data_IF_863021921947
#
_entry.id   IF_863021921947
#
_cell.length_a   1.000
_cell.length_b   1.000
_cell.length_c   1.000
_cell.angle_alpha   90.00
_cell.angle_beta   90.00
_cell.angle_gamma   90.00
#
_symmetry.space_group_name_H-M   'P 1'
#
loop_
_entity.id
_entity.type
_entity.pdbx_description
1 polymer ?
#
# COMPACT_ATOMS: atom_id res chain seq x y z
N UNK A 1 14.88 25.83 -26.26
CA UNK A 1 14.98 24.87 -25.27
C UNK A 1 15.75 23.63 -24.94
N UNK A 2 16.69 23.82 -24.26
CA UNK A 2 17.25 22.62 -23.79
C UNK A 2 16.34 22.46 -22.66
N UNK A 3 16.16 20.82 -22.69
CA UNK A 3 15.82 19.71 -21.86
C UNK A 3 16.28 19.89 -20.59
N UNK A 4 16.54 20.71 -19.42
CA UNK A 4 17.14 20.22 -18.56
C UNK A 4 16.51 18.62 -18.17
N UNK A 5 17.69 17.82 -18.41
CA UNK A 5 17.72 16.06 -17.66
C UNK A 5 17.38 16.32 -16.18
N UNK A 6 16.26 15.91 -15.42
CA UNK A 6 16.14 15.67 -14.19
C UNK A 6 17.39 14.43 -14.13
N UNK A 7 18.05 14.86 -13.34
CA UNK A 7 19.44 13.99 -12.93
C UNK A 7 18.90 13.20 -12.21
N UNK A 8 17.77 12.90 -11.46
CA UNK A 8 17.19 11.54 -11.28
C UNK A 8 16.44 10.60 -11.49
N UNK A 9 16.23 11.11 -12.70
CA UNK A 9 15.08 10.27 -13.78
C UNK A 9 15.70 9.11 -14.05
N UNK A 10 16.78 8.38 -13.95
CA UNK A 10 17.53 7.62 -14.29
C UNK A 10 17.78 6.54 -13.37
N UNK A 11 18.31 7.21 -11.88
CA UNK A 11 19.15 6.18 -11.02
C UNK A 11 17.17 6.18 -9.76
N UNK A 12 16.09 7.16 -10.41
CA UNK A 12 15.18 6.36 -9.53
C UNK A 12 14.47 5.60 -11.24
N UNK A 13 14.32 5.78 -11.95
CA UNK A 13 13.40 4.34 -13.03
C UNK A 13 14.65 3.20 -12.87
N UNK A 14 15.54 3.25 -12.50
CA UNK A 14 15.94 1.80 -12.12
C UNK A 14 15.42 1.71 -11.12
N UNK A 15 15.69 2.05 -9.56
CA UNK A 15 15.04 1.73 -8.39
C UNK A 15 13.81 0.88 -8.53
N UNK A 16 13.06 2.25 -9.32
CA UNK A 16 11.38 2.08 -9.58
C UNK A 16 11.57 0.45 -10.22
N UNK A 17 11.96 0.12 -10.95
CA UNK A 17 12.04 -1.27 -11.62
C UNK A 17 12.93 -2.41 -10.49
N UNK A 18 13.34 -1.88 -10.15
CA UNK A 18 13.93 -3.33 -8.92
C UNK A 18 12.73 -3.61 -7.77
N UNK A 19 12.20 -2.16 -7.07
CA UNK A 19 10.82 -2.59 -6.75
C UNK A 19 9.64 -3.12 -7.26
N UNK A 20 9.63 -3.02 -8.55
CA UNK A 20 8.50 -3.49 -9.37
C UNK A 20 8.96 -5.11 -9.49
N UNK A 21 10.30 -5.17 -10.06
CA UNK A 21 10.18 -6.93 -9.80
C UNK A 21 10.42 -7.61 -9.00
N UNK A 22 10.97 -6.61 -7.37
CA UNK A 22 10.50 -7.58 -6.13
C UNK A 22 9.17 -7.91 -6.30
N UNK A 23 8.07 -6.77 -6.57
CA UNK A 23 6.85 -6.71 -5.77
C UNK A 23 6.14 -8.15 -7.14
N UNK A 24 6.60 -8.17 -8.10
CA UNK A 24 6.49 -9.47 -9.33
C UNK A 24 6.26 -10.72 -8.47
N UNK A 25 7.75 -10.60 -7.86
CA UNK A 25 8.19 -11.97 -7.31
C UNK A 25 7.37 -12.54 -5.94
N UNK A 26 7.02 -11.60 -5.45
CA UNK A 26 5.94 -11.75 -4.30
C UNK A 26 5.04 -12.80 -4.56
N UNK A 27 4.27 -12.69 -5.64
CA UNK A 27 2.74 -13.52 -6.08
C UNK A 27 3.48 -14.81 -5.59
N UNK A 28 4.30 -15.42 -6.35
CA UNK A 28 4.28 -17.03 -6.73
C UNK A 28 5.56 -16.97 -4.88
N UNK A 29 6.43 -16.07 -4.32
CA UNK A 29 6.08 -16.66 -3.15
C UNK A 29 5.53 -16.48 -2.24
N UNK A 30 4.59 -15.57 -1.87
CA UNK A 30 3.27 -16.05 -0.95
C UNK A 30 2.36 -16.97 -1.20
N UNK A 31 1.96 -17.63 -2.70
CA UNK A 31 1.72 -18.33 -3.25
C UNK A 31 2.65 -19.87 -2.28
N UNK A 32 3.46 -19.78 -2.41
CA UNK A 32 4.40 -20.71 -1.83
C UNK A 32 4.48 -21.02 -0.16
N UNK A 33 4.61 -19.68 0.46
CA UNK A 33 4.65 -19.18 1.84
C UNK A 33 3.20 -20.31 2.07
N UNK A 34 1.79 -20.23 1.80
CA UNK A 34 0.88 -20.53 2.13
C UNK A 34 0.67 -22.24 1.63
N UNK A 35 1.28 -22.72 0.74
CA UNK A 35 0.68 -24.12 0.48
C UNK A 35 1.85 -25.08 0.73
N UNK A 36 3.03 -24.12 0.87
CA UNK A 36 4.18 -25.36 0.84
C UNK A 36 5.44 -24.98 2.19
N UNK A 37 5.30 -23.51 2.51
CA UNK A 37 6.43 -22.98 3.54
C UNK A 37 5.80 -23.50 5.01
N UNK A 38 5.12 -24.23 5.08
CA UNK A 38 4.11 -24.73 6.67
C UNK A 38 4.57 -23.96 7.62
N UNK A 39 4.54 -22.63 7.52
CA UNK A 39 4.60 -21.48 8.37
C UNK A 39 3.18 -21.63 9.59
N UNK A 40 2.25 -22.11 8.98
CA UNK A 40 0.99 -22.63 10.02
C UNK A 40 1.30 -23.57 11.00
N UNK A 41 2.19 -24.49 10.65
CA UNK A 41 2.23 -25.27 11.81
C UNK A 41 1.35 -26.24 12.18
N UNK A 42 0.66 -26.46 12.79
CA UNK A 42 -0.89 -27.45 13.26
C UNK A 42 -1.73 -27.08 12.42
N UNK A 43 -1.80 -25.62 12.08
CA UNK A 43 -3.12 -24.80 10.89
C UNK A 43 -2.79 -25.31 9.67
N UNK A 44 -2.89 -25.68 8.75
CA UNK A 44 -2.88 -25.74 7.55
C UNK A 44 -3.93 -25.68 6.42
N UNK A 45 -3.40 -25.09 5.33
CA UNK A 45 -4.56 -23.98 4.17
C UNK A 45 -5.43 -24.76 3.88
N UNK A 46 -5.77 -26.24 4.41
CA UNK A 46 -7.50 -26.98 4.41
C UNK A 46 -8.02 -26.65 5.63
N UNK A 47 -8.02 -26.12 6.29
CA UNK A 47 -8.57 -25.38 7.66
C UNK A 47 -9.89 -24.74 7.19
N UNK A 48 -11.30 -25.72 7.65
CA UNK A 48 -12.16 -24.17 6.77
C UNK A 48 -12.46 -23.64 7.10
N UNK A 49 -12.86 -22.36 6.32
CA UNK A 49 -12.85 -21.06 6.30
C UNK A 49 -13.82 -20.75 7.46
N UNK A 50 -14.70 -21.71 8.07
CA UNK A 50 -16.03 -21.02 8.42
C UNK A 50 -15.13 -21.17 10.36
N UNK A 51 -14.21 -21.99 10.52
CA UNK A 51 -13.31 -21.64 11.88
C UNK A 51 -11.93 -20.35 12.17
N UNK A 52 -11.72 -19.54 11.16
CA UNK A 52 -11.15 -18.52 10.92
C UNK A 52 -12.25 -17.10 10.88
N UNK A 53 -12.01 -16.18 12.04
CA UNK A 53 -12.37 -15.06 11.90
C UNK A 53 -12.15 -14.16 10.59
N UNK A 54 -13.23 -14.07 10.08
CA UNK A 54 -12.81 -13.17 8.73
C UNK A 54 -13.13 -11.91 9.49
N UNK A 55 -12.57 -10.52 9.04
CA UNK A 55 -12.67 -9.52 9.15
C UNK A 55 -13.06 -8.96 9.99
N UNK A 56 -12.74 -9.25 11.64
CA UNK A 56 -12.71 -9.20 13.19
C UNK A 56 -14.19 -9.71 13.24
N UNK A 57 -15.05 -10.31 12.61
CA UNK A 57 -16.12 -10.97 12.58
C UNK A 57 -15.42 -12.39 12.81
N UNK A 58 -16.08 -13.22 13.97
CA UNK A 58 -16.75 -14.39 13.73
C UNK A 58 -17.21 -15.10 13.01
N UNK A 59 -16.49 -15.46 11.75
CA UNK A 59 -17.51 -16.35 10.52
C UNK A 59 -18.05 -17.27 10.94
N UNK A 60 -18.20 -17.75 11.95
CA UNK A 60 -18.75 -19.02 12.61
C UNK A 60 -20.30 -19.05 12.12
N UNK A 61 -20.85 -20.02 11.06
CA UNK A 61 -21.69 -20.10 10.42
C UNK A 61 -21.79 -19.47 8.86
N UNK A 62 -21.33 -18.18 8.43
CA UNK A 62 -21.49 -18.21 7.03
C UNK A 62 -21.06 -18.72 6.30
N UNK A 63 -19.80 -19.32 5.90
CA UNK A 63 -19.46 -20.16 4.70
C UNK A 63 -19.36 -21.24 4.93
N UNK A 64 -19.51 -22.26 3.92
CA UNK A 64 -19.17 -23.21 3.37
C UNK A 64 -18.78 -24.33 3.61
N UNK A 65 -18.75 -25.35 4.53
CA UNK A 65 -17.12 -26.06 5.73
C UNK A 65 -16.63 -26.64 4.46
N UNK A 66 -16.82 -26.48 3.40
CA UNK A 66 -15.88 -27.81 1.94
C UNK A 66 -15.01 -25.85 1.40
N UNK A 67 -15.27 -24.68 1.67
CA UNK A 67 -14.09 -23.86 1.20
C UNK A 67 -13.32 -23.67 3.08
N UNK A 68 -11.77 -23.88 2.00
CA UNK A 68 -10.62 -23.89 2.83
C UNK A 68 -10.08 -22.34 3.42
N UNK A 69 -9.02 -22.74 3.91
CA UNK A 69 -8.34 -21.48 3.74
C UNK A 69 -7.47 -20.86 2.84
N UNK A 70 -6.79 -22.16 1.70
CA UNK A 70 -6.27 -21.85 0.55
C UNK A 70 -7.21 -21.03 -0.68
N UNK A 71 -8.63 -21.43 -0.57
CA UNK A 71 -9.22 -21.40 -1.46
C UNK A 71 -9.65 -19.70 -1.59
N UNK A 72 -9.55 -19.32 -0.18
CA UNK A 72 -9.53 -17.99 0.42
C UNK A 72 -8.52 -16.83 -0.10
N UNK A 73 -7.54 -17.67 -0.18
CA UNK A 73 -6.42 -16.95 -0.49
C UNK A 73 -5.88 -16.76 -1.57
N UNK A 74 -6.55 -17.96 -2.02
CA UNK A 74 -6.01 -17.85 -4.05
C UNK A 74 -7.18 -16.93 -4.53
N UNK A 75 -8.64 -16.54 -3.89
CA UNK A 75 -9.84 -15.49 -4.51
C UNK A 75 -8.92 -14.29 -4.22
N UNK A 76 -8.36 -13.89 -3.30
CA UNK A 76 -7.71 -12.93 -2.77
C UNK A 76 -6.03 -12.21 -3.60
N UNK A 77 -5.41 -13.37 -3.93
CA UNK A 77 -4.14 -13.30 -4.00
C UNK A 77 -4.51 -13.05 -5.81
N UNK A 78 -5.93 -13.47 -6.84
CA UNK A 78 -5.94 -13.49 -8.05
C UNK A 78 -6.43 -12.01 -7.86
N UNK A 79 -7.43 -11.19 -6.95
CA UNK A 79 -7.66 -10.06 -7.34
C UNK A 79 -6.68 -9.09 -7.45
N UNK A 80 -5.47 -9.26 -6.32
CA UNK A 80 -4.41 -8.71 -6.78
C UNK A 80 -3.82 -8.65 -7.82
N UNK A 81 -3.88 -9.63 -8.21
CA UNK A 81 -2.71 -10.01 -9.49
C UNK A 81 -3.82 -9.27 -10.51
N UNK A 82 -4.98 -9.36 -10.75
CA UNK A 82 -5.96 -8.44 -11.56
C UNK A 82 -5.53 -7.17 -11.18
N UNK A 83 -5.81 -6.75 -10.03
CA UNK A 83 -5.22 -4.93 -9.98
C UNK A 83 -3.84 -5.03 -10.16
N UNK A 84 -2.99 -5.51 -9.49
CA UNK A 84 -1.61 -5.15 -10.48
C UNK A 84 -1.70 -4.96 -11.82
N UNK A 85 -2.09 -5.85 -12.33
CA UNK A 85 -2.16 -5.84 -13.87
C UNK A 85 -2.71 -4.77 -14.25
N UNK A 86 -3.98 -4.46 -13.96
CA UNK A 86 -4.25 -2.78 -14.08
C UNK A 86 -3.50 -2.07 -14.17
N UNK A 87 -3.14 -1.96 -12.49
CA UNK A 87 -1.76 -0.70 -12.69
C UNK A 87 -0.72 -0.30 -13.55
N UNK A 88 -0.22 -1.78 -14.05
CA UNK A 88 0.89 -1.97 -14.60
C UNK A 88 0.42 -1.46 -16.60
N UNK A 89 -0.55 -1.56 -17.03
CA UNK A 89 -1.28 -1.17 -18.36
C UNK A 89 -2.03 0.69 -17.70
N UNK A 90 -1.96 0.91 -16.62
CA UNK A 90 -2.47 2.56 -16.51
C UNK A 90 -3.68 2.85 -16.60
N UNK A 91 -4.17 3.56 -16.05
CA UNK A 91 -5.20 4.60 -16.22
C UNK A 91 -5.00 5.39 -17.71
N UNK A 92 -3.86 5.49 -17.97
CA UNK A 92 -3.38 6.39 -19.30
C UNK A 92 -2.35 6.02 -20.51
N UNK A 93 -1.37 5.52 -19.51
CA UNK A 93 0.11 5.12 -19.89
C UNK A 93 0.27 3.63 -19.58
N UNK A 94 1.14 2.82 -20.08
CA UNK A 94 1.76 1.16 -19.60
C UNK A 94 2.71 1.94 -18.98
N UNK A 95 3.67 1.17 -18.17
CA UNK A 95 4.49 1.13 -17.19
C UNK A 95 5.39 1.41 -18.36
N UNK A 96 5.76 0.85 -19.55
CA UNK A 96 6.70 0.91 -20.54
C UNK A 96 7.16 2.67 -20.59
N UNK A 97 5.93 2.89 -21.02
CA UNK A 97 6.13 4.42 -21.27
C UNK A 97 6.39 5.34 -20.52
N UNK A 98 5.48 4.89 -19.39
CA UNK A 98 5.86 5.30 -18.42
C UNK A 98 7.38 5.93 -17.63
N UNK A 99 8.00 4.94 -17.84
CA UNK A 99 9.53 4.54 -17.73
C UNK A 99 10.22 5.37 -18.29
N UNK A 100 10.35 4.92 -19.71
CA UNK A 100 10.78 5.78 -20.69
C UNK A 100 10.83 7.40 -20.63
N UNK A 101 9.38 7.89 -20.53
CA UNK A 101 9.03 9.43 -20.46
C UNK A 101 9.89 9.44 -18.96
N UNK A 102 10.41 9.24 -17.79
CA UNK A 102 10.58 9.18 -16.81
C UNK A 102 12.17 9.21 -16.94
N UNK A 103 12.71 8.66 -17.84
CA UNK A 103 14.23 8.63 -17.84
C UNK A 103 14.60 9.97 -18.71
N UNK A 104 13.46 10.29 -19.68
CA UNK A 104 14.00 11.71 -20.36
C UNK A 104 13.42 12.99 -19.62
N UNK A 105 13.19 12.63 -18.55
CA UNK A 105 12.98 13.91 -17.49
C UNK A 105 11.24 14.27 -18.06
N UNK A 106 9.95 13.21 -18.57
CA UNK A 106 8.65 13.73 -18.56
C UNK A 106 8.26 13.13 -17.37
N UNK A 107 7.25 13.85 -16.58
CA UNK A 107 7.42 14.14 -15.35
C UNK A 107 5.53 13.84 -15.05
N UNK A 108 4.95 13.93 -15.94
CA UNK A 108 3.88 14.15 -16.21
C UNK A 108 3.07 12.24 -16.40
N UNK A 109 3.56 11.82 -15.75
CA UNK A 109 3.15 9.90 -15.92
C UNK A 109 2.66 9.93 -15.46
N UNK A 110 1.05 9.34 -16.01
CA UNK A 110 -0.40 9.11 -15.10
C UNK A 110 -0.75 7.28 -15.52
N UNK A 111 0.61 6.22 -14.91
CA UNK A 111 0.43 5.52 -14.55
C UNK A 111 0.17 4.84 -13.24
N UNK A 112 -0.86 3.91 -13.04
CA UNK A 112 -0.97 3.71 -11.74
C UNK A 112 0.15 2.76 -10.65
N UNK A 113 0.85 2.03 -11.46
CA UNK A 113 2.20 1.85 -11.16
C UNK A 113 3.16 2.45 -11.03
N UNK A 114 3.34 3.57 -11.52
CA UNK A 114 4.33 4.47 -11.00
C UNK A 114 3.96 5.12 -10.17
N UNK A 115 2.95 5.51 -9.77
CA UNK A 115 2.18 6.18 -8.28
C UNK A 115 2.76 5.43 -7.27
N UNK A 116 1.79 4.24 -7.62
CA UNK A 116 1.64 3.23 -6.28
C UNK A 116 3.62 3.02 -5.72
N UNK A 117 4.30 2.69 -7.03
CA UNK A 117 5.64 2.52 -6.36
C UNK A 117 6.70 3.69 -5.96
N UNK A 118 6.02 4.99 -6.27
CA UNK A 118 6.54 6.57 -5.55
C UNK A 118 6.18 6.58 -4.95
N UNK A 119 5.20 6.05 -3.87
CA UNK A 119 4.21 6.39 -2.95
C UNK A 119 4.23 5.32 -2.07
N UNK A 120 4.67 3.92 -2.18
CA UNK A 120 4.88 3.12 -1.57
C UNK A 120 6.49 3.39 -0.96
N UNK A 121 7.38 3.71 -1.18
CA UNK A 121 8.51 4.41 -1.05
C UNK A 121 8.75 5.44 -0.43
N UNK A 122 7.89 6.54 0.03
CA UNK A 122 7.67 7.41 0.64
C UNK A 122 7.14 6.77 1.56
N UNK A 123 6.07 6.10 1.59
CA UNK A 123 5.20 5.75 2.83
C UNK A 123 6.37 5.10 3.58
N UNK A 124 7.38 3.87 3.23
CA UNK A 124 8.14 3.72 4.00
C UNK A 124 9.47 4.69 4.65
N UNK A 125 9.88 5.02 3.44
CA UNK A 125 11.04 6.17 4.32
C UNK A 125 9.93 7.25 5.12
N UNK A 126 9.09 7.76 5.54
CA UNK A 126 8.51 8.13 6.42
C UNK A 126 7.90 7.26 7.54
N UNK A 127 7.46 5.87 7.48
CA UNK A 127 7.48 5.03 8.61
C UNK A 127 8.82 4.85 9.11
N UNK A 128 9.91 4.71 8.43
CA UNK A 128 11.11 4.21 9.14
C UNK A 128 11.80 5.68 9.40
N UNK A 129 11.43 6.68 9.79
CA UNK A 129 11.70 8.03 9.98
C UNK A 129 11.07 8.12 11.30
N UNK A 130 9.63 7.63 11.39
CA UNK A 130 8.31 8.13 12.31
C UNK A 130 9.18 6.83 13.79
N UNK A 131 9.74 5.34 13.27
CA UNK A 131 10.04 4.56 13.92
C UNK A 131 11.18 4.89 14.56
N UNK A 132 12.34 5.53 13.88
CA UNK A 132 13.60 5.91 14.40
C UNK A 132 13.15 6.95 15.56
N UNK A 133 12.58 7.86 15.31
CA UNK A 133 12.37 9.23 16.15
C UNK A 133 11.78 8.42 17.41
N UNK A 134 10.23 7.74 17.35
CA UNK A 134 10.24 6.96 18.28
C UNK A 134 10.74 6.02 19.46
N UNK A 135 12.14 5.57 18.61
CA UNK A 135 12.71 4.52 18.84
C UNK A 135 13.94 5.33 20.13
N UNK A 136 13.95 6.86 19.98
CA UNK A 136 14.39 7.67 20.36
C UNK A 136 14.34 7.79 22.03
N UNK A 137 12.69 8.49 22.11
CA UNK A 137 11.43 8.32 22.92
C UNK A 137 11.55 7.18 23.46
N UNK A 138 12.45 5.99 23.10
CA UNK A 138 11.86 5.11 23.98
C UNK A 138 10.51 4.01 23.62
N UNK A 139 9.84 4.49 22.49
CA UNK A 139 8.23 3.97 22.47
C UNK A 139 8.86 2.76 20.98
N UNK A 140 8.73 1.97 21.72
CA UNK A 140 9.24 0.91 20.39
C UNK A 140 8.04 0.68 20.16
N UNK A 141 7.85 0.25 18.23
CA UNK A 141 6.42 -0.31 17.90
C UNK A 141 7.02 -2.33 18.22
N UNK A 142 5.57 -2.27 19.27
CA UNK A 142 5.66 -4.06 19.05
C UNK A 142 4.35 -4.53 18.40
N UNK A 143 5.21 -5.34 17.44
CA UNK A 143 3.81 -6.10 16.83
C UNK A 143 3.04 -7.00 17.55
N UNK A 144 2.01 -6.99 17.72
CA UNK A 144 1.06 -8.08 18.19
C UNK A 144 1.65 -9.68 18.28
N UNK A 145 0.89 -10.25 19.53
CA UNK A 145 0.90 -11.26 19.75
C UNK A 145 0.29 -12.05 18.83
N UNK A 146 0.97 -12.91 17.84
CA UNK A 146 0.82 -13.83 16.84
C UNK A 146 0.40 -15.13 16.92
N UNK A 147 -0.81 -15.12 17.11
CA UNK A 147 -1.59 -16.91 17.11
C UNK A 147 -0.93 -17.53 16.49
N UNK A 148 -1.46 -17.47 15.18
CA UNK A 148 -0.68 -18.15 13.98
C UNK A 148 -0.01 -17.93 13.00
N UNK A 149 1.08 -18.17 11.75
CA UNK A 149 1.18 -17.34 11.33
C UNK A 149 0.87 -17.26 9.41
N UNK A 150 -0.04 -18.70 9.26
CA UNK A 150 -0.85 -19.05 8.38
C UNK A 150 -1.88 -18.01 8.50
N UNK A 151 -2.58 -18.24 9.40
CA UNK A 151 -3.56 -17.33 9.64
C UNK A 151 -4.06 -15.88 9.84
N UNK A 152 -2.40 -15.40 10.28
CA UNK A 152 -1.84 -14.09 10.19
C UNK A 152 -1.34 -13.67 8.79
N UNK A 153 -0.83 -14.49 7.97
CA UNK A 153 -0.70 -14.00 6.40
C UNK A 153 -1.92 -13.67 5.38
N UNK A 154 -2.95 -14.86 5.87
CA UNK A 154 -4.28 -14.64 5.40
C UNK A 154 -4.97 -13.42 5.91
N UNK A 155 -4.83 -13.34 7.42
CA UNK A 155 -5.52 -11.98 7.34
C UNK A 155 -5.24 -10.23 6.84
N UNK A 156 -3.50 -10.42 7.21
CA UNK A 156 -3.09 -9.27 6.67
C UNK A 156 -2.80 -8.98 4.67
N UNK A 157 -3.13 -10.18 4.48
CA UNK A 157 -3.23 -10.17 2.91
C UNK A 157 -5.08 -9.91 2.59
N UNK A 158 -6.00 -10.37 3.70
CA UNK A 158 -7.24 -9.59 3.29
C UNK A 158 -7.52 -8.29 3.74
N UNK A 159 -6.97 -7.61 4.54
CA UNK A 159 -6.61 -6.24 5.08
C UNK A 159 -6.99 -5.42 4.22
N UNK A 160 -6.26 -5.29 3.16
CA UNK A 160 -6.04 -3.88 2.55
C UNK A 160 -7.29 -3.57 1.76
N UNK A 161 -8.27 -5.14 1.38
CA UNK A 161 -9.47 -4.35 0.16
C UNK A 161 -10.50 -3.94 1.45
N UNK A 162 -10.51 -3.98 2.48
CA UNK A 162 -11.78 -3.95 3.38
C UNK A 162 -11.10 -2.66 4.00
N UNK A 163 -10.09 -2.37 4.43
CA UNK A 163 -9.62 -0.67 4.81
C UNK A 163 -9.65 0.18 3.95
N UNK A 164 -9.31 -0.10 2.62
CA UNK A 164 -9.00 0.75 1.72
C UNK A 164 -10.58 0.81 0.97
N UNK A 165 -11.57 0.06 1.02
CA UNK A 165 -12.89 0.55 1.06
C UNK A 165 -13.68 1.27 1.82
N UNK A 166 -13.31 1.29 3.26
CA UNK A 166 -13.94 1.71 4.17
C UNK A 166 -13.24 3.35 4.35
N UNK A 167 -12.00 3.41 4.50
CA UNK A 167 -11.07 4.42 5.05
C UNK A 167 -11.23 5.27 3.72
N UNK A 168 -11.24 4.66 2.35
CA UNK A 168 -10.77 5.45 1.26
C UNK A 168 -11.84 6.01 0.23
N UNK A 169 -12.77 4.75 -0.20
CA UNK A 169 -14.01 4.83 -0.50
C UNK A 169 -15.41 5.45 0.20
N UNK A 170 -15.11 4.84 1.64
CA UNK A 170 -16.06 5.41 2.09
C UNK A 170 -15.72 6.90 2.88
N UNK A 171 -15.12 6.95 3.55
CA UNK A 171 -14.86 8.00 4.71
C UNK A 171 -13.88 8.82 3.80
N UNK A 172 -13.12 9.18 2.50
CA UNK A 172 -12.80 9.59 1.68
C UNK A 172 -13.34 10.10 0.42
N UNK A 173 -13.60 9.04 -0.30
CA UNK A 173 -14.56 9.44 -1.29
C UNK A 173 -15.51 10.37 -1.37
N UNK A 174 -16.41 9.46 -0.49
CA UNK A 174 -17.81 9.78 -0.24
C UNK A 174 -18.15 11.32 0.05
N UNK A 175 -17.63 11.64 1.39
CA UNK A 175 -17.46 13.12 1.36
C UNK A 175 -16.72 13.89 0.43
N UNK A 176 -15.88 13.54 -0.47
CA UNK A 176 -15.32 14.16 -1.34
C UNK A 176 -16.02 14.42 -2.39
N UNK A 177 -16.64 13.33 -2.92
CA UNK A 177 -18.20 13.32 -3.62
C UNK A 177 -19.12 14.70 -3.01
N UNK A 178 -19.82 14.16 -2.17
CA UNK A 178 -20.45 15.02 -1.34
C UNK A 178 -20.38 16.59 -1.97
N UNK A 179 -18.83 17.26 -1.25
CA UNK A 179 -18.61 18.22 -1.37
C UNK A 179 -18.41 19.20 -2.71
N UNK A 180 -18.34 18.28 -3.60
CA UNK A 180 -17.74 18.84 -5.03
C UNK A 180 -18.28 18.23 -5.99
N UNK A 181 -19.88 17.60 -6.34
CA UNK A 181 -20.90 17.41 -7.06
C UNK A 181 -21.78 17.20 -6.76
N UNK A 182 -22.96 18.10 -6.82
CA UNK A 182 -24.59 18.00 -7.21
C UNK A 182 -25.12 16.68 -8.40
N UNK A 183 -24.36 16.26 -8.91
CA UNK A 183 -24.58 15.10 -10.05
C UNK A 183 -25.02 13.66 -9.64
N UNK A 184 -26.08 13.25 -9.37
CA UNK A 184 -26.15 11.71 -9.13
C UNK A 184 -26.24 11.17 -9.94
N UNK A 185 -25.78 10.19 -10.42
CA UNK A 185 -25.48 9.60 -11.79
C UNK A 185 -24.62 7.97 -11.34
N UNK A 186 -25.26 7.03 -10.81
CA UNK A 186 -24.54 5.93 -10.67
C UNK A 186 -23.09 5.55 -11.26
N UNK A 187 -23.20 5.91 -12.54
CA UNK A 187 -21.75 5.90 -13.22
C UNK A 187 -21.07 6.81 -12.88
N UNK A 188 -21.09 8.11 -12.79
CA UNK A 188 -20.77 9.03 -12.02
C UNK A 188 -20.09 9.30 -10.76
N UNK A 189 -20.99 8.47 -9.77
CA UNK A 189 -20.26 7.99 -8.69
C UNK A 189 -19.33 7.41 -8.79
N UNK A 190 -19.56 6.04 -9.23
CA UNK A 190 -18.52 5.18 -9.47
C UNK A 190 -17.12 5.50 -9.74
N UNK A 191 -17.47 6.06 -11.38
CA UNK A 191 -15.86 6.88 -12.05
C UNK A 191 -15.20 7.66 -10.89
N UNK A 192 -16.21 9.09 -10.36
CA UNK A 192 -15.66 9.65 -8.65
C UNK A 192 -14.93 9.34 -7.58
N UNK A 193 -15.77 7.83 -7.14
CA UNK A 193 -15.08 6.77 -5.69
C UNK A 193 -13.64 6.18 -6.54
N UNK A 194 -13.68 5.99 -7.62
CA UNK A 194 -12.43 5.14 -8.38
C UNK A 194 -11.27 5.82 -8.35
N UNK A 195 -11.38 7.57 -8.53
CA UNK A 195 -10.51 8.21 -9.01
C UNK A 195 -10.93 9.71 -8.65
N UNK A 196 -10.79 10.31 -7.54
CA UNK A 196 -11.81 11.70 -7.21
C UNK A 196 -11.03 12.79 -8.07
N UNK A 197 -10.06 12.91 -8.12
CA UNK A 197 -9.02 14.23 -8.61
C UNK A 197 -9.34 13.96 -10.24
N UNK A 198 -10.03 13.00 -10.63
CA UNK A 198 -10.09 12.91 -12.34
C UNK A 198 -11.54 13.34 -12.94
N UNK A 199 -12.06 13.04 -11.31
CA UNK A 199 -13.84 13.13 -12.19
C UNK A 199 -14.52 14.33 -11.22
N UNK A 200 -13.86 14.66 -10.26
CA UNK A 200 -14.47 15.47 -9.88
C UNK A 200 -13.60 17.20 -9.45
N UNK A 201 -13.79 18.07 -10.11
CA UNK A 201 -12.92 19.28 -10.56
C UNK A 201 -12.71 19.68 -8.94
N UNK A 202 -11.90 19.33 -8.20
CA UNK A 202 -11.40 19.63 -7.03
C UNK A 202 -10.46 21.13 -6.93
N UNK A 203 -9.81 21.45 -8.51
CA UNK A 203 -9.17 22.54 -8.35
C UNK A 203 -9.06 23.91 -7.36
N UNK A 204 -10.40 24.16 -7.81
CA UNK A 204 -10.63 25.62 -6.44
C UNK A 204 -10.65 25.56 -5.58
N UNK A 205 -10.46 24.68 -4.17
CA UNK A 205 -10.66 24.60 -2.79
C UNK A 205 -10.14 22.76 -2.61
N UNK A 206 -8.85 22.80 -3.47
CA UNK A 206 -8.01 21.65 -2.90
C UNK A 206 -7.81 21.57 -1.14
N UNK A 207 -8.33 22.85 -0.33
CA UNK A 207 -7.65 22.38 1.08
C UNK A 207 -8.89 21.90 1.32
N UNK A 208 -10.08 21.60 0.93
CA UNK A 208 -11.28 20.88 1.56
C UNK A 208 -10.86 19.30 1.34
N UNK A 209 -10.70 19.27 0.27
CA UNK A 209 -10.09 17.92 0.08
C UNK A 209 -8.47 17.24 0.92
N UNK A 210 -7.75 18.32 1.35
CA UNK A 210 -6.78 17.91 1.84
C UNK A 210 -7.36 17.62 3.97
N UNK A 211 -8.07 18.65 4.10
CA UNK A 211 -9.00 18.47 5.20
C UNK A 211 -9.01 17.19 5.64
N UNK A 212 -10.32 16.67 4.97
CA UNK A 212 -10.96 15.64 5.18
C UNK A 212 -9.50 14.98 5.03
N UNK A 213 -8.69 14.73 4.16
CA UNK A 213 -7.39 12.97 3.88
C UNK A 213 -6.68 13.19 5.15
N UNK A 214 -6.71 14.36 5.94
CA UNK A 214 -6.12 14.70 7.26
C UNK A 214 -6.90 13.74 8.80
N UNK A 215 -8.05 14.38 8.34
CA UNK A 215 -9.17 14.07 9.60
C UNK A 215 -9.47 12.40 9.59
N UNK A 216 -9.81 11.93 8.45
CA UNK A 216 -9.63 10.13 8.34
C UNK A 216 -8.09 9.49 8.07
N UNK A 217 -6.75 9.96 8.12
CA UNK A 217 -5.81 9.69 8.59
C UNK A 217 -5.25 9.41 9.83
N UNK A 218 -5.74 10.32 10.90
CA UNK A 218 -6.06 10.47 12.22
C UNK A 218 -7.00 9.01 12.38
N UNK A 219 -8.09 9.24 12.20
CA UNK A 219 -9.19 8.04 12.57
C UNK A 219 -8.81 7.09 12.37
N UNK A 220 -7.99 6.28 11.35
CA UNK A 220 -7.12 5.68 11.19
C UNK A 220 -6.12 4.83 11.98
N UNK A 221 -5.46 6.04 12.16
CA UNK A 221 -4.45 5.98 13.22
C UNK A 221 -4.79 5.18 14.74
N UNK A 222 -5.81 6.36 14.94
CA UNK A 222 -6.67 5.95 15.80
C UNK A 222 -7.48 4.35 16.07
N UNK A 223 -8.07 3.82 15.37
CA UNK A 223 -9.03 2.39 14.90
C UNK A 223 -7.54 1.48 15.12
N UNK A 224 -6.21 1.69 14.66
CA UNK A 224 -5.01 0.62 15.02
C UNK A 224 -4.39 0.22 16.76
N UNK A 225 -5.21 1.21 17.49
CA UNK A 225 -5.20 1.10 18.91
C UNK A 225 -6.09 0.52 19.51
N UNK A 226 -8.05 0.77 19.26
CA UNK A 226 -9.11 0.78 18.93
C UNK A 226 -9.32 -0.27 19.02
N UNK A 227 -9.31 -1.00 17.94
CA UNK A 227 -10.29 -1.98 17.14
C UNK A 227 -9.57 -3.50 17.46
N UNK A 228 -8.51 -3.51 17.89
CA UNK A 228 -7.66 -4.69 17.65
C UNK A 228 -6.67 -5.34 18.86
N UNK A 229 -6.57 -4.57 20.17
CA UNK A 229 -6.06 -4.90 20.91
C UNK A 229 -4.73 -5.14 20.91
N UNK A 230 -4.13 -5.41 19.94
CA UNK A 230 -3.29 -6.02 19.30
C UNK A 230 -2.09 -4.83 19.04
N UNK A 231 -1.95 -3.43 18.46
CA UNK A 231 -1.01 -2.70 18.16
C UNK A 231 -1.01 -1.59 19.73
N UNK A 232 0.23 -1.77 20.23
CA UNK A 232 0.51 -0.54 21.39
C UNK A 232 0.17 1.12 20.62
N UNK A 233 0.55 1.94 21.71
CA UNK A 233 0.23 3.24 21.27
C UNK A 233 1.22 3.88 20.77
N UNK A 234 2.59 3.33 20.12
CA UNK A 234 3.77 3.53 19.65
C UNK A 234 2.95 3.44 17.97
N UNK A 235 2.37 2.49 17.57
CA UNK A 235 1.59 2.39 16.49
C UNK A 235 0.73 3.71 15.75
N UNK A 236 0.37 4.23 16.97
CA UNK A 236 -0.72 5.79 16.64
C UNK A 236 -0.13 6.41 15.82
N UNK A 237 1.42 7.16 15.84
CA UNK A 237 2.04 8.19 14.57
C UNK A 237 2.40 7.60 13.46
N UNK A 238 2.72 6.18 13.42
CA UNK A 238 3.05 5.88 12.08
C UNK A 238 1.87 5.31 11.45
N UNK A 239 0.49 5.09 11.48
CA UNK A 239 -0.85 4.31 11.39
C UNK A 239 -1.52 5.26 10.77
N UNK A 240 -1.16 6.63 11.97
CA UNK A 240 -2.09 8.11 11.12
C UNK A 240 -1.02 8.78 9.74
N UNK A 241 0.04 8.64 9.95
CA UNK A 241 1.00 9.09 8.47
C UNK A 241 0.86 8.29 7.57
N UNK A 242 0.29 6.73 7.85
CA UNK A 242 0.12 6.30 6.57
C UNK A 242 -0.91 6.29 6.02
N UNK A 243 -1.98 6.47 6.56
CA UNK A 243 -3.34 6.85 6.57
C UNK A 243 -3.94 8.17 5.68
N UNK A 244 -2.91 9.19 6.17
CA UNK A 244 -2.74 10.26 5.82
C UNK A 244 -2.19 10.26 4.18
N UNK A 245 -1.18 9.43 3.83
CA UNK A 245 -0.12 9.56 2.82
C UNK A 245 -1.38 8.54 1.81
N UNK A 246 -1.99 7.59 2.10
CA UNK A 246 -3.11 6.55 1.51
C UNK A 246 -4.01 7.43 1.07
N UNK A 247 -4.99 7.95 1.78
CA UNK A 247 -5.65 8.93 1.77
C UNK A 247 -5.53 10.22 0.48
N UNK A 248 -4.13 11.05 0.32
CA UNK A 248 -4.07 11.40 -0.42
C UNK A 248 -3.46 10.73 -1.70
N UNK A 249 -3.05 9.21 -1.40
CA UNK A 249 -2.95 9.09 -2.77
C UNK A 249 -3.85 8.20 -3.54
N UNK A 250 -5.08 8.07 -2.97
CA UNK A 250 -6.40 7.61 -2.93
C UNK A 250 -6.83 9.07 -3.96
N UNK A 251 -7.06 10.35 -2.85
CA UNK A 251 -7.57 11.40 -3.72
C UNK A 251 -6.72 11.51 -5.06
N UNK A 252 -5.95 11.46 -5.68
CA UNK A 252 -5.27 12.43 -6.31
C UNK A 252 -5.28 11.18 -7.26
N UNK A 253 -4.42 10.06 -7.07
CA UNK A 253 -4.15 9.00 -7.95
C UNK A 253 -4.88 7.94 -8.12
N UNK A 254 -6.14 7.59 -7.14
CA UNK A 254 -7.13 7.03 -7.79
C UNK A 254 -6.64 5.30 -6.24
N UNK A 255 -8.21 4.80 -6.28
CA UNK A 255 -8.21 3.21 -5.92
C UNK A 255 -7.18 2.24 -6.05
N UNK A 256 -7.00 2.06 -7.34
CA UNK A 256 -6.02 1.42 -7.58
C UNK A 256 -4.31 1.49 -6.86
N UNK A 257 -4.28 2.68 -7.31
CA UNK A 257 -2.87 3.52 -6.36
C UNK A 257 -2.99 3.04 -4.75
N UNK A 258 -3.79 3.39 -4.21
CA UNK A 258 -3.94 3.34 -2.37
C UNK A 258 -3.89 1.68 -2.08
N UNK A 259 -4.86 1.37 -2.91
CA UNK A 259 -5.00 -0.56 -2.68
C UNK A 259 -3.22 -1.38 -3.29
N UNK A 260 -2.82 -0.71 -4.03
CA UNK A 260 -2.03 -1.63 -4.11
C UNK A 260 -0.47 -0.91 -3.51
N UNK A 261 -0.40 0.16 -2.56
CA UNK A 261 0.28 0.19 -1.65
C UNK A 261 0.02 -0.10 -0.43
N UNK A 262 -1.04 -0.49 -0.22
CA UNK A 262 -1.19 -0.90 1.26
C UNK A 262 -1.16 -2.77 1.19
N UNK A 263 -1.55 -3.19 -0.11
CA UNK A 263 -1.30 -4.72 -0.09
C UNK A 263 0.10 -4.89 -0.18
N UNK A 264 1.12 -3.48 -0.44
CA UNK A 264 2.30 -4.20 -0.62
C UNK A 264 2.99 -3.88 0.65
N UNK A 265 2.82 -2.89 1.53
CA UNK A 265 2.98 -2.77 3.45
C UNK A 265 2.73 -4.23 4.07
N UNK A 266 1.69 -4.92 3.32
CA UNK A 266 1.42 -6.13 4.33
C UNK A 266 2.00 -7.74 3.42
N UNK A 267 1.23 -7.91 2.30
CA UNK A 267 1.28 -9.05 1.54
C UNK A 267 2.91 -9.15 1.04
N UNK A 268 3.00 -7.85 0.53
CA UNK A 268 4.31 -8.52 -0.54
C UNK A 268 5.99 -8.36 0.45
N UNK A 269 5.97 -7.70 1.54
CA UNK A 269 6.76 -7.47 2.38
C UNK A 269 6.48 -8.59 3.31
N UNK A 270 5.60 -9.33 3.47
CA UNK A 270 5.54 -10.65 4.59
C UNK A 270 5.48 -12.03 3.70
N UNK A 271 5.32 -11.63 2.17
CA UNK A 271 5.48 -13.08 1.48
C UNK A 271 7.35 -13.44 1.65
N UNK A 272 7.89 -12.06 1.08
CA UNK A 272 9.31 -11.98 1.77
C UNK A 272 10.11 -12.81 3.39
N UNK A 273 8.82 -12.19 3.55
CA UNK A 273 9.86 -12.47 5.42
C UNK A 273 9.29 -14.16 5.91
N UNK A 274 8.01 -14.95 5.25
CA UNK A 274 8.02 -15.97 5.66
C UNK A 274 8.60 -16.41 5.10
N UNK A 275 8.86 -16.51 3.51
CA UNK A 275 9.81 -17.16 2.83
C UNK A 275 11.67 -17.33 3.22
N UNK A 276 11.72 -16.03 3.49
CA UNK A 276 13.20 -16.09 4.56
C UNK A 276 13.20 -16.92 5.61
N UNK A 277 12.49 -16.82 6.68
CA UNK A 277 12.05 -17.80 7.68
C UNK A 277 12.40 -18.92 7.60
N UNK A 278 11.90 -19.34 6.44
CA UNK A 278 11.19 -20.76 5.96
C UNK A 278 12.50 -21.46 5.52
N UNK A 279 13.38 -20.69 4.69
CA UNK A 279 14.56 -21.01 3.87
C UNK A 279 15.41 -21.06 5.05
N UNK A 280 15.70 -20.16 5.89
CA UNK A 280 16.65 -20.05 7.22
C UNK A 280 16.47 -20.57 8.15
N UNK A 281 15.68 -21.57 8.28
CA UNK A 281 14.70 -22.35 9.36
C UNK A 281 14.97 -20.98 10.84
N UNK A 282 14.54 -19.66 10.62
CA UNK A 282 14.25 -18.83 10.93
C UNK A 282 12.92 -18.09 12.05
N UNK A 283 12.58 -17.86 12.94
CA UNK A 283 11.20 -17.40 13.65
C UNK A 283 11.50 -15.87 12.57
N UNK A 284 10.30 -15.64 12.29
CA UNK A 284 10.07 -14.69 10.90
C UNK A 284 10.51 -13.08 12.04
N UNK A 285 10.55 -12.86 13.18
CA UNK A 285 10.93 -11.52 13.91
C UNK A 285 12.45 -11.61 13.28
N UNK A 286 13.09 -12.86 13.42
CA UNK A 286 14.39 -13.02 13.53
C UNK A 286 14.56 -12.87 11.59
N UNK A 287 14.08 -13.37 11.16
CA UNK A 287 13.96 -13.31 9.45
C UNK A 287 14.14 -12.02 8.88
N UNK A 288 12.97 -10.82 9.50
CA UNK A 288 13.28 -9.39 9.45
C UNK A 288 14.11 -8.57 9.71
N UNK A 289 15.39 -9.73 10.94
CA UNK A 289 16.55 -8.68 10.88
C UNK A 289 17.60 -8.97 10.28
N UNK A 290 17.49 -9.95 9.20
CA UNK A 290 18.51 -10.39 8.55
C UNK A 290 19.17 -9.56 7.44
N UNK A 291 20.16 -9.45 7.26
CA UNK A 291 21.01 -8.44 6.00
C UNK A 291 20.27 -7.97 4.60
N UNK A 292 19.33 -9.12 4.48
CA UNK A 292 18.43 -9.10 3.34
C UNK A 292 17.11 -8.36 3.31
N UNK A 293 16.80 -8.19 4.37
CA UNK A 293 15.83 -7.31 4.73
C UNK A 293 16.28 -5.88 4.91
N UNK A 294 17.02 -5.63 5.07
CA UNK A 294 18.03 -4.24 5.42
C UNK A 294 18.36 -4.08 4.07
N UNK A 295 19.03 -4.66 2.91
CA UNK A 295 19.37 -3.94 2.08
C UNK A 295 17.65 -4.16 1.14
N UNK A 296 16.84 -4.47 1.21
CA UNK A 296 15.47 -4.01 0.38
C UNK A 296 15.08 -2.83 1.12
N UNK A 297 14.93 -2.55 2.23
CA UNK A 297 14.81 -1.74 3.16
C UNK A 297 15.19 -0.21 2.64
N UNK A 298 16.68 -0.46 2.54
CA UNK A 298 17.72 0.71 1.81
C UNK A 298 17.04 0.72 0.75
N UNK A 299 16.98 -0.11 -0.02
CA UNK A 299 16.79 0.42 -1.78
C UNK A 299 15.10 1.22 -1.90
N UNK A 300 14.03 0.67 -0.68
CA UNK A 300 13.43 1.68 -0.81
C UNK A 300 12.88 2.86 0.00
N UNK A 301 13.80 3.10 0.72
CA UNK A 301 14.12 4.39 1.19
C UNK A 301 15.15 5.09 0.51
N UNK A 302 15.70 4.68 -0.19
CA UNK A 302 16.11 5.38 -1.52
C UNK A 302 15.84 6.40 -1.97
N UNK A 303 14.50 5.17 -2.81
CA UNK A 303 13.63 5.22 -3.77
C UNK A 303 12.80 6.60 -3.53
N UNK A 304 12.37 6.67 -2.16
CA UNK A 304 11.49 7.27 -1.42
C UNK A 304 12.18 9.02 -1.12
N UNK A 305 13.34 9.04 -0.90
CA UNK A 305 13.83 10.13 -0.84
C UNK A 305 14.42 10.85 -2.17
N UNK A 306 15.03 9.77 -3.11
CA UNK A 306 14.66 10.15 -5.12
C UNK A 306 13.13 11.01 -4.98
N UNK A 307 11.89 10.03 -4.92
CA UNK A 307 10.81 10.32 -4.87
C UNK A 307 10.53 11.95 -4.53
N UNK A 308 10.72 12.41 -3.41
CA UNK A 308 10.97 13.58 -2.91
C UNK A 308 11.51 14.78 -3.34
N UNK A 309 13.12 14.45 -3.48
CA UNK A 309 13.91 15.43 -4.56
C UNK A 309 13.02 15.91 -5.82
N UNK A 310 12.46 14.46 -6.82
CA UNK A 310 11.87 14.69 -8.06
C UNK A 310 10.67 15.84 -7.97
N UNK A 311 9.79 15.11 -6.80
CA UNK A 311 8.66 16.29 -6.59
C UNK A 311 9.08 17.93 -6.42
N UNK A 312 9.80 17.99 -5.40
CA UNK A 312 10.49 19.45 -5.20
C UNK A 312 11.41 19.63 -6.26
N UNK A 313 11.89 19.49 -7.22
CA UNK A 313 12.48 20.03 -8.00
C UNK A 313 11.43 20.08 -9.46
N UNK A 314 10.34 19.44 -9.42
CA UNK A 314 9.27 19.81 -10.28
C UNK A 314 8.42 20.80 -9.90
N UNK A 315 8.33 20.59 -9.10
CA UNK A 315 7.59 22.47 -8.06
C UNK A 315 8.28 23.68 -8.15
N UNK A 316 9.54 23.69 -7.95
CA UNK A 316 10.22 25.28 -7.94
C UNK A 316 10.26 24.99 -9.76
N UNK A 317 10.97 24.46 -10.10
CA UNK A 317 10.90 24.21 -12.04
C UNK A 317 9.37 24.97 -12.37
N UNK A 318 8.30 24.44 -11.72
CA UNK A 318 6.30 25.18 -12.10
C UNK A 318 7.00 26.32 -11.72
N UNK A 319 7.28 27.01 -10.61
CA UNK A 319 7.12 28.16 -9.87
C UNK A 319 7.98 29.41 -10.45
N UNK A 320 9.74 28.81 -11.65
CA UNK A 320 10.63 29.81 -12.19
C UNK A 320 9.65 29.76 -13.46
N UNK A 321 8.79 29.14 -13.71
CA UNK A 321 8.22 29.27 -15.51
C UNK A 321 7.46 30.83 -15.41
N UNK A 322 6.94 31.12 -13.88
CA UNK A 322 5.53 32.26 -14.34
C UNK A 322 6.47 33.43 -13.40
N UNK A 323 7.56 32.97 -13.21
CA UNK A 323 8.60 34.39 -12.76
C UNK A 323 9.15 35.02 -13.98
#
# INVERSE_FOLDING_TARGET
MERRRVPFGIPHSALISTILGMMAVSFPLGAYVVFDGNIGQNITFQVPASHIALFGAESYSVLPSFIELGDLFILLWSIYVAFFAVALLGPDRDILTSLKERVFGITHTANYMIHALSWFAVLVLASTVVDMLQGYAGLAITPPDIGNHLVQFYLITASPITEEILYRVILVGVPLFAVYTHRVSIKFIAQSLWHPARHLHIHDKAQRAIIIVVITGVIFGVSHIIQDDFWGVAKLAQATIAGIILGYVYYRYGFVCALLIHWATNYFIYSYGHFVAHVGDWGITEAFEQPFFGTIQIIIVVTGALTILMMIEQRTNFISRYR
#
